data_IF_753322924580
#
_entry.id   IF_753322924580
#
_cell.length_a   1.000
_cell.length_b   1.000
_cell.length_c   1.000
_cell.angle_alpha   90.00
_cell.angle_beta   90.00
_cell.angle_gamma   90.00
#
_symmetry.space_group_name_H-M   'P 1'
#
loop_
_entity.id
_entity.type
_entity.pdbx_description
1 polymer ?
#
# COMPACT_ATOMS: atom_id res chain seq x y z
N UNK A 1 32.36 23.13 -23.89
CA UNK A 1 31.87 21.97 -23.05
C UNK A 1 30.32 20.93 -24.09
N UNK A 2 30.15 19.76 -23.74
CA UNK A 2 29.65 19.11 -24.51
C UNK A 2 27.81 19.26 -23.96
N UNK A 3 27.47 19.90 -25.18
CA UNK A 3 25.90 19.59 -24.88
C UNK A 3 25.19 18.38 -25.07
N UNK A 4 24.47 17.91 -24.32
CA UNK A 4 23.93 16.01 -24.70
C UNK A 4 23.32 16.45 -25.98
N UNK A 5 23.50 15.92 -26.81
CA UNK A 5 22.09 15.94 -28.21
C UNK A 5 21.09 15.83 -27.84
N UNK A 6 19.76 16.20 -28.37
CA UNK A 6 18.38 16.59 -27.94
C UNK A 6 17.59 15.42 -28.51
N UNK A 7 18.15 14.49 -29.62
CA UNK A 7 17.86 12.91 -29.83
C UNK A 7 18.30 12.25 -28.49
N UNK A 8 19.26 12.29 -28.26
CA UNK A 8 19.69 11.33 -26.81
C UNK A 8 18.65 11.75 -26.16
N UNK A 9 18.49 12.91 -25.64
CA UNK A 9 17.96 13.66 -24.14
C UNK A 9 16.78 12.76 -24.37
N UNK A 10 16.08 13.00 -25.77
CA UNK A 10 14.64 13.04 -25.80
C UNK A 10 14.36 11.17 -25.34
N UNK A 11 15.26 10.32 -25.97
CA UNK A 11 15.43 8.76 -26.12
C UNK A 11 15.42 8.14 -24.81
N UNK A 12 16.54 8.96 -24.12
CA UNK A 12 16.63 8.64 -22.38
C UNK A 12 15.47 9.26 -21.65
N UNK A 13 14.32 10.21 -21.82
CA UNK A 13 13.65 10.77 -21.34
C UNK A 13 12.49 9.80 -21.53
N UNK A 14 12.24 8.98 -23.08
CA UNK A 14 11.36 8.20 -23.41
C UNK A 14 11.51 6.80 -22.64
N UNK A 15 13.03 6.48 -22.23
CA UNK A 15 12.80 4.82 -21.64
C UNK A 15 12.70 4.97 -20.29
N UNK A 16 12.82 6.20 -19.52
CA UNK A 16 12.62 7.16 -17.84
C UNK A 16 11.14 7.17 -17.74
N UNK A 17 11.15 7.11 -19.10
CA UNK A 17 9.23 7.18 -18.68
C UNK A 17 8.04 6.06 -19.14
N UNK A 18 8.53 5.03 -19.72
CA UNK A 18 8.41 3.80 -20.00
C UNK A 18 8.73 2.78 -19.96
N UNK A 19 7.88 1.35 -19.88
CA UNK A 19 8.21 0.35 -19.76
C UNK A 19 7.54 -0.40 -20.66
N UNK A 20 8.00 -1.99 -21.87
CA UNK A 20 7.63 -2.70 -22.29
C UNK A 20 6.79 -3.82 -21.32
N UNK A 21 5.41 -4.24 -21.30
CA UNK A 21 4.65 -5.37 -20.20
C UNK A 21 4.19 -5.98 -20.99
N UNK A 22 4.72 -7.54 -20.96
CA UNK A 22 3.33 -8.46 -21.55
C UNK A 22 2.14 -8.76 -21.24
N UNK A 23 0.78 -8.33 -21.87
CA UNK A 23 -0.22 -7.83 -21.40
C UNK A 23 -1.16 -9.57 -21.91
N UNK A 24 -1.80 -9.91 -21.35
CA UNK A 24 -2.99 -11.45 -21.89
C UNK A 24 -3.87 -10.44 -22.43
N UNK A 25 -4.45 -10.67 -23.55
CA UNK A 25 -5.61 -10.32 -24.51
C UNK A 25 -6.87 -11.14 -23.94
N UNK A 26 -7.87 -11.06 -24.78
CA UNK A 26 -8.95 -11.16 -24.15
C UNK A 26 -9.51 -12.71 -25.06
N UNK A 27 -8.52 -12.82 -26.25
CA UNK A 27 -8.54 -14.14 -27.17
C UNK A 27 -7.31 -15.38 -26.60
N UNK A 28 -7.09 -14.94 -25.48
CA UNK A 28 -5.98 -15.85 -24.71
C UNK A 28 -4.32 -15.47 -25.22
N UNK A 29 -3.92 -14.82 -26.21
CA UNK A 29 -2.89 -14.69 -26.46
C UNK A 29 -2.05 -13.50 -26.04
N UNK A 30 -0.98 -13.62 -26.14
CA UNK A 30 0.24 -12.70 -25.23
C UNK A 30 0.30 -10.68 -25.89
N UNK A 31 0.49 -10.03 -25.96
CA UNK A 31 0.72 -8.98 -26.28
C UNK A 31 2.33 -8.05 -25.66
N UNK A 32 3.18 -7.40 -26.20
CA UNK A 32 3.97 -6.45 -26.00
C UNK A 32 3.06 -5.17 -25.84
N UNK A 33 2.81 -4.40 -24.36
CA UNK A 33 2.15 -3.16 -24.73
C UNK A 33 3.38 -2.11 -24.17
N UNK A 34 3.57 -1.03 -24.84
CA UNK A 34 4.11 0.07 -24.03
C UNK A 34 3.43 0.66 -23.07
N UNK A 35 4.01 0.64 -22.06
CA UNK A 35 2.60 1.31 -20.57
C UNK A 35 4.16 2.62 -20.20
N UNK A 36 3.25 3.31 -19.39
CA UNK A 36 4.07 4.70 -18.50
C UNK A 36 4.18 3.86 -17.27
N UNK A 37 5.91 4.30 -16.77
CA UNK A 37 6.17 4.04 -15.50
C UNK A 37 5.27 4.96 -14.53
N UNK A 38 5.22 4.33 -13.65
CA UNK A 38 4.81 4.97 -12.18
C UNK A 38 4.95 6.11 -12.15
N UNK A 39 6.50 6.07 -11.57
CA UNK A 39 7.46 7.27 -10.76
C UNK A 39 8.38 7.85 -12.26
N UNK A 40 8.24 7.27 -13.62
CA UNK A 40 9.13 8.52 -14.58
C UNK A 40 9.13 9.61 -14.33
N UNK A 41 8.05 10.65 -14.07
CA UNK A 41 8.78 11.89 -13.46
C UNK A 41 9.48 12.30 -12.16
N UNK A 42 9.11 11.08 -11.26
CA UNK A 42 9.62 11.41 -10.02
C UNK A 42 11.14 11.44 -10.79
N UNK A 43 11.94 10.47 -11.35
CA UNK A 43 13.22 10.55 -11.78
C UNK A 43 13.47 11.70 -12.65
N UNK A 44 12.34 12.39 -13.36
CA UNK A 44 12.62 13.28 -14.20
C UNK A 44 12.87 14.89 -13.40
N UNK A 45 11.95 14.69 -12.04
CA UNK A 45 12.37 16.39 -11.63
C UNK A 45 13.51 15.98 -11.12
N UNK A 46 14.05 14.50 -10.15
CA UNK A 46 15.44 14.66 -9.65
C UNK A 46 16.59 15.24 -10.54
N UNK A 47 16.40 14.92 -11.69
CA UNK A 47 17.64 15.43 -13.05
C UNK A 47 17.23 16.93 -12.90
N UNK A 48 15.93 17.22 -12.78
CA UNK A 48 16.35 18.42 -13.29
C UNK A 48 16.56 19.29 -11.93
N UNK A 49 16.32 18.86 -10.66
CA UNK A 49 16.91 19.85 -9.61
C UNK A 49 18.39 19.25 -9.72
N UNK A 50 18.97 18.41 -10.04
CA UNK A 50 20.31 18.47 -9.76
C UNK A 50 21.23 19.03 -10.81
N UNK A 51 20.26 19.41 -11.81
CA UNK A 51 21.15 20.01 -12.83
C UNK A 51 20.86 22.32 -12.41
N UNK A 52 19.68 22.30 -11.87
CA UNK A 52 19.45 23.65 -11.30
C UNK A 52 20.52 23.91 -10.25
N UNK A 53 20.31 22.84 -8.90
CA UNK A 53 21.47 22.76 -7.85
C UNK A 53 23.04 23.27 -8.64
N UNK A 54 23.01 22.34 -9.65
CA UNK A 54 24.65 22.96 -10.11
C UNK A 54 24.85 24.13 -10.87
N UNK A 55 23.84 24.83 -11.56
CA UNK A 55 23.62 25.90 -12.08
C UNK A 55 24.33 26.56 -11.04
N UNK A 56 23.06 26.65 -9.96
CA UNK A 56 23.25 27.46 -8.22
C UNK A 56 24.48 27.74 -8.03
N UNK A 57 25.13 26.55 -7.61
CA UNK A 57 26.77 26.46 -7.30
C UNK A 57 27.70 26.83 -8.29
N UNK A 58 27.73 26.58 -9.81
CA UNK A 58 28.25 27.48 -10.41
C UNK A 58 28.33 29.25 -10.22
N UNK A 59 27.02 29.87 -9.93
CA UNK A 59 27.04 31.01 -9.30
C UNK A 59 27.41 31.23 -8.45
N UNK A 60 27.31 30.70 -7.33
CA UNK A 60 28.53 30.94 -5.97
C UNK A 60 29.72 30.91 -5.83
N UNK A 61 30.21 29.26 -6.69
CA UNK A 61 31.41 28.83 -6.75
C UNK A 61 32.15 28.75 -7.79
N UNK A 62 32.37 30.02 -9.00
CA UNK A 62 32.92 29.83 -10.72
C UNK A 62 33.99 28.95 -10.57
N UNK A 63 34.77 29.30 -9.93
CA UNK A 63 36.19 28.23 -9.80
C UNK A 63 36.04 27.42 -9.69
N UNK A 64 35.20 26.37 -9.03
CA UNK A 64 34.82 25.03 -9.30
C UNK A 64 33.73 24.79 -9.87
N UNK A 65 32.64 25.12 -10.00
CA UNK A 65 31.70 24.71 -10.72
C UNK A 65 31.60 25.23 -12.08
N UNK A 66 31.86 26.54 -12.31
CA UNK A 66 31.95 27.18 -13.80
C UNK A 66 32.20 26.24 -15.21
N UNK A 67 33.51 25.45 -15.06
CA UNK A 67 33.80 24.63 -16.56
C UNK A 67 33.05 23.26 -16.65
N UNK A 68 32.63 22.80 -15.61
CA UNK A 68 31.77 21.57 -15.51
C UNK A 68 30.23 21.48 -15.64
N UNK A 69 29.29 22.78 -15.67
CA UNK A 69 27.79 23.24 -15.40
C UNK A 69 27.02 23.06 -17.22
N UNK A 70 26.64 22.08 -16.92
CA UNK A 70 25.52 22.04 -18.45
C UNK A 70 24.75 22.37 -17.97
N UNK A 71 23.39 22.81 -19.54
CA UNK A 71 22.26 23.02 -19.36
C UNK A 71 21.31 22.12 -19.16
N UNK A 72 20.25 22.29 -18.32
CA UNK A 72 19.66 20.92 -18.27
C UNK A 72 18.71 20.67 -18.98
N UNK A 73 18.80 19.04 -19.62
CA UNK A 73 18.19 18.49 -20.10
C UNK A 73 16.14 18.56 -19.93
N UNK A 74 16.17 18.63 -19.25
CA UNK A 74 14.36 18.21 -19.23
C UNK A 74 13.87 19.79 -18.82
N UNK A 75 12.55 20.15 -19.71
CA UNK A 75 12.14 21.31 -19.67
C UNK A 75 10.96 21.18 -19.06
N UNK A 76 9.96 21.87 -18.41
CA UNK A 76 8.96 22.47 -17.84
C UNK A 76 8.00 21.16 -18.20
N UNK A 77 7.72 21.63 -19.53
CA UNK A 77 7.02 20.58 -20.04
C UNK A 77 7.35 19.36 -20.24
N UNK A 78 8.63 18.74 -19.79
CA UNK A 78 8.83 17.25 -20.14
C UNK A 78 7.90 16.49 -18.33
N UNK A 79 7.67 17.82 -17.39
CA UNK A 79 7.00 17.48 -16.11
C UNK A 79 5.73 17.39 -16.02
N UNK A 80 5.52 16.30 -16.25
CA UNK A 80 3.51 16.55 -16.38
C UNK A 80 2.91 16.00 -15.23
N UNK A 81 3.25 17.25 -13.84
CA UNK A 81 2.91 16.93 -12.54
C UNK A 81 1.58 16.76 -12.54
N UNK A 82 0.67 17.81 -13.37
CA UNK A 82 -0.15 17.62 -13.00
C UNK A 82 -1.13 16.57 -13.43
N UNK A 83 -0.81 16.30 -14.54
CA UNK A 83 -1.31 15.01 -15.10
C UNK A 83 -1.04 13.72 -14.50
N UNK A 84 0.10 13.34 -13.59
CA UNK A 84 0.16 12.76 -12.33
C UNK A 84 -0.07 12.05 -11.56
N UNK A 85 -0.30 13.62 -10.93
CA UNK A 85 -1.50 13.42 -9.52
C UNK A 85 -2.81 13.54 -10.34
N UNK A 86 -3.79 13.65 -11.15
CA UNK A 86 -4.97 12.75 -11.52
C UNK A 86 -4.62 11.31 -11.85
N UNK A 87 -3.90 10.96 -12.11
CA UNK A 87 -3.47 9.77 -12.17
C UNK A 87 -3.45 8.99 -11.50
N UNK A 88 -2.69 9.61 -10.34
CA UNK A 88 -2.71 8.36 -8.83
C UNK A 88 -4.39 9.27 -8.07
N UNK A 89 -4.95 9.95 -8.33
CA UNK A 89 -6.31 10.07 -7.85
C UNK A 89 -7.32 9.69 -8.47
N UNK A 90 -6.91 9.13 -10.02
CA UNK A 90 -7.83 8.25 -10.50
C UNK A 90 -7.64 6.78 -10.19
N UNK A 91 -6.61 6.72 -10.02
CA UNK A 91 -6.61 5.18 -9.56
C UNK A 91 -6.56 5.14 -8.16
N UNK A 92 -6.56 5.56 -7.35
CA UNK A 92 -7.28 5.52 -6.19
C UNK A 92 -8.71 5.62 -5.89
N UNK A 93 -9.33 6.76 -6.55
CA UNK A 93 -10.81 5.94 -6.82
C UNK A 93 -11.21 4.89 -7.23
N UNK A 94 -10.73 4.09 -8.58
CA UNK A 94 -11.10 3.29 -9.77
C UNK A 94 -11.01 2.18 -8.55
N UNK A 95 -9.27 1.69 -8.01
CA UNK A 95 -9.55 0.84 -6.59
C UNK A 95 -10.49 1.00 -5.47
N UNK A 96 -11.22 2.15 -4.86
CA UNK A 96 -11.81 2.44 -3.81
C UNK A 96 -13.13 1.77 -4.73
N UNK A 97 -13.74 2.56 -5.45
CA UNK A 97 -15.36 2.02 -5.99
C UNK A 97 -14.96 0.69 -6.71
N UNK A 98 -14.30 -0.25 -7.18
CA UNK A 98 -13.70 -1.42 -7.37
C UNK A 98 -13.95 -2.44 -6.02
N UNK A 99 -13.44 -1.64 -4.85
CA UNK A 99 -13.40 -2.87 -3.38
C UNK A 99 -14.88 -2.29 -2.38
N UNK A 100 -15.22 -0.99 -2.59
CA UNK A 100 -16.51 -0.64 -1.62
C UNK A 100 -17.72 -1.48 -1.73
N UNK A 101 -18.45 -2.52 -2.94
CA UNK A 101 -19.20 -3.48 -2.98
C UNK A 101 -19.05 -4.47 -2.23
N UNK A 102 -17.38 -4.89 -1.91
CA UNK A 102 -17.16 -5.93 -0.83
C UNK A 102 -16.84 -5.19 0.65
N UNK A 103 -16.90 -3.92 0.73
CA UNK A 103 -16.71 -3.89 1.81
C UNK A 103 -17.47 -4.65 2.95
N UNK A 104 -18.88 -4.48 3.26
CA UNK A 104 -19.97 -4.95 3.96
C UNK A 104 -19.43 -5.95 4.45
N UNK A 105 -18.79 -6.87 3.35
CA UNK A 105 -18.76 -8.55 3.53
C UNK A 105 -17.34 -8.73 4.76
N UNK A 106 -16.48 -7.81 4.22
CA UNK A 106 -15.06 -7.86 5.44
C UNK A 106 -15.78 -7.38 6.79
N UNK A 107 -16.62 -6.30 6.75
CA UNK A 107 -16.90 -5.54 8.29
C UNK A 107 -17.67 -6.74 8.94
N UNK A 108 -18.61 -7.36 8.01
CA UNK A 108 -19.44 -8.92 8.55
C UNK A 108 -18.79 -9.78 8.88
N UNK A 109 -17.17 -9.96 8.39
CA UNK A 109 -16.45 -11.36 8.39
C UNK A 109 -15.06 -11.24 9.88
N UNK A 110 -15.17 -9.89 9.81
CA UNK A 110 -14.42 -9.24 10.80
C UNK A 110 -15.19 -9.23 12.01
N UNK A 111 -16.47 -9.23 12.36
CA UNK A 111 -17.40 -9.36 13.48
C UNK A 111 -17.51 -10.96 13.53
N UNK A 112 -17.98 -11.42 12.76
CA UNK A 112 -17.91 -12.65 12.99
C UNK A 112 -16.91 -13.61 13.52
N UNK A 113 -15.42 -13.26 13.09
CA UNK A 113 -14.52 -13.77 13.82
C UNK A 113 -14.10 -13.23 15.34
N UNK A 114 -14.11 -12.00 15.47
CA UNK A 114 -14.41 -11.38 16.83
C UNK A 114 -14.92 -12.13 17.52
N UNK A 115 -16.65 -12.26 17.34
CA UNK A 115 -17.99 -13.33 17.81
C UNK A 115 -17.35 -14.80 18.23
N UNK A 116 -16.52 -15.39 17.56
CA UNK A 116 -16.13 -16.59 17.48
C UNK A 116 -14.91 -16.96 18.07
N UNK A 117 -14.36 -15.46 18.76
CA UNK A 117 -13.02 -15.68 19.39
C UNK A 117 -13.38 -15.22 21.00
N UNK A 118 -14.17 -14.68 21.58
CA UNK A 118 -14.68 -14.40 22.32
C UNK A 118 -15.69 -15.44 23.08
N UNK A 119 -16.27 -16.42 22.10
CA UNK A 119 -17.10 -17.49 22.37
C UNK A 119 -16.08 -18.37 23.14
N UNK A 120 -14.98 -19.01 22.50
CA UNK A 120 -13.92 -19.74 22.64
C UNK A 120 -13.37 -19.03 23.48
N UNK A 121 -12.87 -18.20 24.09
CA UNK A 121 -12.30 -17.76 25.42
C UNK A 121 -13.49 -17.61 26.21
N UNK A 122 -14.63 -17.36 26.30
CA UNK A 122 -15.60 -17.85 27.54
C UNK A 122 -15.45 -18.98 28.08
N UNK A 123 -15.63 -19.98 26.76
CA UNK A 123 -15.79 -21.26 27.39
C UNK A 123 -14.62 -22.20 27.94
N UNK A 124 -12.65 -21.26 27.17
CA UNK A 124 -12.53 -21.75 28.14
C UNK A 124 -12.14 -21.25 29.76
N UNK A 125 -12.47 -20.19 29.60
CA UNK A 125 -12.63 -19.56 31.00
C UNK A 125 -13.67 -20.48 32.18
N UNK A 126 -14.42 -20.85 31.81
CA UNK A 126 -15.42 -21.57 32.56
C UNK A 126 -15.07 -23.41 32.69
N UNK A 127 -14.39 -24.00 31.70
CA UNK A 127 -14.03 -25.09 31.97
C UNK A 127 -12.96 -25.61 32.67
N UNK A 128 -12.77 -26.46 33.42
CA UNK A 128 -11.98 -26.79 34.43
C UNK A 128 -10.51 -27.20 34.11
N UNK A 129 -9.20 -26.71 34.74
CA UNK A 129 -8.18 -27.19 34.18
C UNK A 129 -7.71 -28.41 34.09
N UNK A 130 -7.26 -28.81 32.87
CA UNK A 130 -7.10 -29.95 32.12
C UNK A 130 -8.17 -30.57 31.69
N UNK A 131 -9.19 -30.08 31.26
CA UNK A 131 -10.32 -30.56 30.94
C UNK A 131 -10.93 -30.50 29.29
N UNK A 132 -11.49 -31.37 29.07
CA UNK A 132 -12.05 -31.38 27.79
C UNK A 132 -13.35 -30.45 27.85
N UNK A 133 -13.29 -29.33 26.49
CA UNK A 133 -14.71 -28.72 26.39
C UNK A 133 -14.74 -28.45 24.96
N UNK A 134 -16.10 -28.34 24.62
CA UNK A 134 -16.16 -28.19 23.22
C UNK A 134 -16.17 -26.68 23.05
N UNK A 135 -15.96 -25.62 21.87
CA UNK A 135 -16.17 -24.89 21.38
C UNK A 135 -16.72 -24.42 20.07
N UNK A 136 -17.69 -24.33 19.33
CA UNK A 136 -18.07 -23.43 18.17
C UNK A 136 -17.86 -25.37 17.22
N UNK A 137 -18.24 -26.38 17.79
CA UNK A 137 -18.06 -27.72 16.76
C UNK A 137 -16.40 -28.35 16.89
N UNK A 138 -15.65 -27.27 17.62
CA UNK A 138 -13.99 -27.66 17.67
C UNK A 138 -14.07 -28.37 19.07
N UNK A 139 -13.12 -29.53 19.17
CA UNK A 139 -12.80 -29.88 20.70
C UNK A 139 -11.96 -29.32 21.06
N UNK A 140 -11.39 -29.49 22.81
CA UNK A 140 -10.27 -28.87 23.25
C UNK A 140 -10.10 -29.29 24.58
N UNK A 141 -8.91 -29.07 24.66
CA UNK A 141 -8.33 -29.37 26.29
C UNK A 141 -7.38 -28.34 26.53
N UNK A 142 -7.77 -27.85 27.64
CA UNK A 142 -7.45 -26.97 28.23
C UNK A 142 -6.69 -27.41 29.34
N UNK A 143 -5.47 -26.43 29.25
CA UNK A 143 -3.91 -26.71 30.12
C UNK A 143 -4.25 -26.76 30.98
N UNK A 144 -3.49 -27.58 32.52
CA UNK A 144 -3.28 -27.77 33.60
C UNK A 144 -2.77 -26.99 34.39
N UNK A 145 -2.53 -25.79 33.82
CA UNK A 145 -2.06 -24.34 34.35
C UNK A 145 -3.60 -23.48 35.07
N UNK A 146 -3.24 -23.11 36.40
CA UNK A 146 -4.03 -22.54 36.86
C UNK A 146 -3.96 -20.81 36.02
N UNK A 147 -5.03 -20.76 35.75
CA UNK A 147 -5.22 -19.24 35.01
C UNK A 147 -4.80 -18.98 33.64
N UNK A 148 -4.02 -19.84 32.86
CA UNK A 148 -3.91 -20.19 31.82
C UNK A 148 -4.93 -20.21 30.82
N UNK A 149 -4.85 -19.67 29.61
CA UNK A 149 -5.91 -19.78 28.55
C UNK A 149 -5.40 -20.81 27.37
N UNK A 150 -4.39 -21.38 27.70
CA UNK A 150 -3.89 -22.33 26.82
C UNK A 150 -4.93 -23.52 26.67
N UNK A 151 -4.81 -24.03 25.14
CA UNK A 151 -5.66 -25.32 25.00
C UNK A 151 -5.00 -25.93 23.96
N UNK A 152 -5.49 -27.46 23.79
CA UNK A 152 -4.83 -28.23 23.04
C UNK A 152 -6.02 -28.44 21.96
N UNK A 153 -5.92 -28.45 20.84
CA UNK A 153 -7.06 -28.86 19.54
C UNK A 153 -6.93 -30.65 19.31
N UNK A 154 -7.43 -30.68 18.63
CA UNK A 154 -7.87 -32.47 18.54
C UNK A 154 -6.71 -32.70 18.05
N UNK A 155 -6.14 -32.40 17.35
CA UNK A 155 -4.35 -32.42 16.60
C UNK A 155 -3.12 -32.33 17.79
N UNK A 156 -3.23 -31.73 18.68
CA UNK A 156 -2.69 -31.76 19.83
C UNK A 156 -2.01 -30.61 19.82
N UNK A 157 -2.05 -29.40 18.76
CA UNK A 157 -1.54 -28.12 18.74
C UNK A 157 -1.99 -27.24 20.12
N UNK A 158 -1.05 -26.73 20.26
CA UNK A 158 -1.53 -25.78 21.81
C UNK A 158 -2.02 -24.42 20.80
N UNK A 159 -2.91 -24.02 21.24
CA UNK A 159 -3.85 -22.60 21.21
C UNK A 159 -3.58 -21.80 22.03
N UNK A 160 -3.00 -20.21 22.09
CA UNK A 160 -3.33 -19.57 23.41
C UNK A 160 -5.03 -18.74 22.64
N UNK A 161 -6.40 -19.06 23.40
CA UNK A 161 -7.31 -18.51 23.08
C UNK A 161 -7.53 -16.66 23.50
N UNK A 162 -6.87 -16.47 24.70
CA UNK A 162 -6.90 -14.91 24.75
C UNK A 162 -5.86 -14.04 23.70
N UNK A 163 -4.54 -14.59 23.08
CA UNK A 163 -3.98 -14.23 22.32
C UNK A 163 -4.54 -13.92 20.82
N UNK A 164 -5.73 -14.94 20.72
CA UNK A 164 -6.60 -15.12 19.44
C UNK A 164 -7.55 -14.19 19.62
N UNK A 165 -8.62 -14.17 20.17
CA UNK A 165 -9.49 -12.93 20.94
C UNK A 165 -9.10 -11.41 20.69
N UNK A 166 -7.36 -11.13 20.86
CA UNK A 166 -7.15 -10.13 21.37
C UNK A 166 -6.92 -9.90 19.82
N UNK A 167 -6.03 -10.91 19.21
CA UNK A 167 -5.92 -10.40 17.22
C UNK A 167 -7.22 -9.91 16.70
N UNK A 168 -8.32 -10.91 17.02
CA UNK A 168 -9.70 -11.40 16.55
C UNK A 168 -10.30 -9.28 16.59
N UNK A 169 -10.16 -9.03 17.82
CA UNK A 169 -10.72 -7.46 18.12
C UNK A 169 -9.55 -6.18 17.63
N UNK A 170 -8.88 -6.45 17.76
CA UNK A 170 -7.87 -5.55 16.61
C UNK A 170 -8.37 -5.67 15.01
N UNK A 171 -8.62 -6.65 14.73
CA UNK A 171 -8.69 -6.68 13.15
C UNK A 171 -10.17 -5.97 13.33
N UNK A 172 -10.81 -6.45 13.97
CA UNK A 172 -12.57 -5.80 13.74
C UNK A 172 -12.43 -4.62 14.20
N UNK A 173 -12.27 -4.18 15.42
CA UNK A 173 -11.67 -2.50 15.61
C UNK A 173 -10.99 -1.61 14.21
N UNK A 174 -10.33 -2.14 13.87
CA UNK A 174 -9.31 -1.61 12.74
C UNK A 174 -10.18 -1.33 11.51
N UNK A 175 -10.96 -2.37 11.08
CA UNK A 175 -12.13 -1.97 9.98
C UNK A 175 -13.16 -1.78 10.53
N UNK A 176 -13.68 -1.55 11.51
CA UNK A 176 -14.97 -0.80 12.04
C UNK A 176 -14.61 1.12 12.17
N UNK A 177 -13.13 0.81 12.74
CA UNK A 177 -12.66 2.16 12.52
C UNK A 177 -12.42 3.05 11.67
N UNK A 178 -12.28 2.19 10.55
CA UNK A 178 -11.95 2.79 8.74
C UNK A 178 -13.12 2.90 8.59
N UNK A 179 -14.27 2.07 8.68
CA UNK A 179 -15.45 2.22 8.52
C UNK A 179 -15.94 3.78 8.82
N UNK A 180 -16.41 3.90 10.03
CA UNK A 180 -17.13 5.03 10.33
C UNK A 180 -15.99 6.29 10.41
N UNK A 181 -14.78 6.33 10.18
CA UNK A 181 -14.03 7.69 10.27
C UNK A 181 -13.82 7.76 8.50
N UNK A 182 -13.90 6.78 8.06
CA UNK A 182 -14.29 7.47 6.20
C UNK A 182 -12.74 7.99 6.00
N UNK A 183 -11.84 7.16 6.56
CA UNK A 183 -10.17 7.10 6.26
C UNK A 183 -9.37 7.30 4.77
N UNK A 184 -10.77 6.87 3.99
CA UNK A 184 -10.65 6.46 2.53
C UNK A 184 -11.56 7.12 1.94
N UNK A 185 -12.34 8.29 2.41
CA UNK A 185 -13.45 8.87 1.61
C UNK A 185 -13.12 10.12 1.70
N UNK A 186 -13.45 10.62 0.18
CA UNK A 186 -12.52 11.94 -0.76
C UNK A 186 -12.82 13.21 0.22
N UNK A 187 -13.26 13.39 0.74
CA UNK A 187 -13.50 14.63 1.69
C UNK A 187 -12.66 15.02 2.43
N UNK A 188 -11.55 14.18 2.73
CA UNK A 188 -10.59 14.71 3.72
C UNK A 188 -9.21 15.17 2.33
N UNK A 189 -9.72 14.90 1.36
CA UNK A 189 -7.96 15.25 0.75
C UNK A 189 -8.12 16.04 -0.77
N UNK A 190 -8.86 17.02 -0.45
CA UNK A 190 -8.90 18.33 -1.44
C UNK A 190 -7.94 19.40 -0.68
N UNK A 191 -6.46 19.42 -1.33
CA UNK A 191 -6.44 20.45 -0.65
C UNK A 191 -6.79 21.59 -1.26
N UNK A 192 -7.27 22.74 -0.44
CA UNK A 192 -7.76 23.96 -0.59
C UNK A 192 -6.87 24.95 -2.38
N UNK A 193 -6.66 24.71 -3.07
CA UNK A 193 -6.12 25.03 -4.15
C UNK A 193 -7.37 25.64 -5.11
N UNK A 194 -8.06 26.68 -4.79
CA UNK A 194 -8.64 27.59 -5.64
C UNK A 194 -7.44 28.96 -5.70
N UNK A 195 -7.36 29.16 -6.92
CA UNK A 195 -6.68 30.25 -7.35
C UNK A 195 -7.57 31.62 -7.00
#
# INVERSE_FOLDING_TARGET
MAVLPAQVAAQWKQRAQTKTVRRRRSDGTYAEVVSPRLDGSTLLIAVRALYLDLAQWAGEEPTRWGSGVAPCPIREADLNVRRQGQRVTARMDQRTHQRLPALPTVVHAAKELLDNAQARLQAVQTAPAGGRFEALGETFTRAKRPGSTWVYDAGGRRRDLVQRERRAFWGWATVEFLQHTGAGSRRCWRPAITV
#
